data_IF_189200639005
#
_entry.id   IF_189200639005
#
_cell.length_a   1.000
_cell.length_b   1.000
_cell.length_c   1.000
_cell.angle_alpha   90.00
_cell.angle_beta   90.00
_cell.angle_gamma   90.00
#
_symmetry.space_group_name_H-M   'P 1'
#
loop_
_entity.id
_entity.type
_entity.pdbx_description
1 polymer ?
#
# COMPACT_ATOMS: atom_id res chain seq x y z
N UNK A 1 -0.42 -12.81 0.21
CA UNK A 1 -0.07 -11.82 1.10
C UNK A 1 0.80 -12.24 2.44
N UNK A 2 1.56 -13.34 2.30
CA UNK A 2 2.53 -13.76 3.56
C UNK A 2 3.50 -12.74 3.70
N UNK A 3 4.20 -12.07 2.72
CA UNK A 3 4.93 -10.94 2.85
C UNK A 3 4.59 -9.96 3.61
N UNK A 4 3.45 -8.95 3.24
CA UNK A 4 2.81 -8.37 4.31
C UNK A 4 2.41 -8.55 5.30
N UNK A 5 2.50 -9.46 5.77
CA UNK A 5 1.97 -9.98 6.89
C UNK A 5 3.18 -10.40 8.03
N UNK A 6 3.92 -10.65 7.08
CA UNK A 6 5.43 -10.74 7.93
C UNK A 6 5.93 -9.38 8.43
N UNK A 7 5.78 -8.43 7.93
CA UNK A 7 5.88 -7.10 7.95
C UNK A 7 4.93 -5.81 8.50
N UNK A 8 4.15 -6.77 9.25
CA UNK A 8 2.72 -6.18 9.71
C UNK A 8 2.24 -5.17 8.65
N UNK A 9 1.69 -4.78 7.45
CA UNK A 9 1.15 -4.39 6.80
C UNK A 9 -0.14 -4.58 6.71
N UNK A 10 -0.25 -5.89 6.77
CA UNK A 10 -1.70 -6.61 6.67
C UNK A 10 -2.68 -6.48 8.15
N UNK A 11 -3.58 -6.24 7.66
CA UNK A 11 -4.93 -6.41 8.61
C UNK A 11 -4.77 -7.96 9.36
N UNK A 12 -5.23 -8.15 10.48
CA UNK A 12 -5.41 -9.18 10.94
C UNK A 12 -6.92 -9.06 11.53
N UNK A 13 -8.07 -10.70 11.08
CA UNK A 13 -9.27 -10.55 11.50
C UNK A 13 -9.08 -11.11 13.17
N UNK A 14 -9.68 -10.11 13.38
CA UNK A 14 -10.13 -10.54 15.03
C UNK A 14 -11.46 -10.93 14.67
N UNK A 15 -11.70 -11.85 14.49
CA UNK A 15 -13.35 -12.42 14.62
C UNK A 15 -13.42 -13.69 15.18
N UNK A 16 -14.71 -13.99 15.83
CA UNK A 16 -14.99 -15.25 16.34
C UNK A 16 -16.24 -15.45 15.95
N UNK A 17 -15.94 -16.71 15.18
CA UNK A 17 -16.99 -17.07 14.46
C UNK A 17 -17.98 -16.67 13.26
N UNK A 18 -16.74 -16.21 12.76
CA UNK A 18 -17.24 -15.49 11.48
C UNK A 18 -17.78 -13.91 11.64
N UNK A 19 -17.82 -13.84 12.71
CA UNK A 19 -18.28 -12.17 13.06
C UNK A 19 -16.64 -11.04 13.63
N UNK A 20 -16.18 -10.55 13.07
CA UNK A 20 -15.09 -9.47 13.43
C UNK A 20 -14.92 -8.60 12.36
N UNK A 21 -14.18 -7.48 13.35
CA UNK A 21 -13.48 -6.47 12.00
C UNK A 21 -12.17 -6.53 11.82
N UNK A 22 -11.51 -6.09 10.97
CA UNK A 22 -10.09 -6.24 10.39
C UNK A 22 -9.12 -4.81 11.28
N UNK A 23 -8.39 -5.42 12.04
CA UNK A 23 -7.79 -5.03 12.94
C UNK A 23 -6.20 -4.59 12.29
N UNK A 24 -5.78 -3.38 13.09
CA UNK A 24 -4.16 -3.37 12.36
C UNK A 24 -3.24 -4.10 12.81
N UNK A 25 -2.02 -5.17 12.53
CA UNK A 25 -1.49 -5.67 13.41
C UNK A 25 -0.54 -4.87 13.86
N UNK A 26 -0.39 -4.88 15.58
CA UNK A 26 0.55 -4.59 16.23
C UNK A 26 1.74 -5.66 16.11
N UNK A 27 1.98 -6.40 15.11
CA UNK A 27 2.94 -7.26 15.47
C UNK A 27 3.94 -7.82 13.75
N UNK A 28 4.90 -7.83 13.82
CA UNK A 28 5.78 -7.74 12.79
C UNK A 28 7.03 -7.01 12.59
N UNK A 29 7.55 -7.44 11.14
CA UNK A 29 8.94 -6.69 11.59
C UNK A 29 9.06 -5.02 11.29
N UNK A 30 9.25 -4.52 12.48
CA UNK A 30 9.32 -2.62 13.11
C UNK A 30 9.86 -2.22 11.77
N UNK A 31 10.90 -2.68 11.37
CA UNK A 31 12.13 -1.79 10.24
C UNK A 31 11.23 -2.22 8.88
N UNK A 32 11.24 -3.22 8.88
CA UNK A 32 10.36 -3.59 7.33
C UNK A 32 8.95 -2.61 7.27
N UNK A 33 8.40 -2.24 8.63
CA UNK A 33 7.59 -1.47 8.34
C UNK A 33 7.49 -0.22 7.55
N UNK A 34 8.58 0.49 9.07
CA UNK A 34 9.04 2.14 8.67
C UNK A 34 9.53 1.79 7.60
N UNK A 35 10.29 1.14 6.80
CA UNK A 35 11.01 1.31 5.38
C UNK A 35 9.72 1.45 4.60
N UNK A 36 8.59 0.67 3.90
CA UNK A 36 7.79 0.62 4.03
C UNK A 36 6.83 2.05 3.76
N UNK A 37 6.69 1.95 4.88
CA UNK A 37 6.00 3.43 5.44
C UNK A 37 6.91 4.47 4.40
N UNK A 38 7.69 5.15 4.88
CA UNK A 38 8.30 6.16 4.24
C UNK A 38 8.51 5.83 3.17
N UNK A 39 8.50 4.68 2.07
CA UNK A 39 8.46 4.47 0.66
C UNK A 39 6.76 4.98 0.43
N UNK A 40 5.90 4.76 1.14
CA UNK A 40 4.42 5.18 0.74
C UNK A 40 4.61 6.06 0.66
N UNK A 41 4.82 7.26 1.71
CA UNK A 41 4.31 8.62 2.08
C UNK A 41 5.32 9.01 0.59
N UNK A 42 6.76 9.05 0.30
CA UNK A 42 7.64 9.26 -1.16
C UNK A 42 7.07 9.31 -2.31
N UNK A 43 5.88 7.95 -2.43
CA UNK A 43 4.98 7.39 -3.68
C UNK A 43 3.71 8.65 -3.47
N UNK A 44 3.56 9.58 -2.87
CA UNK A 44 2.39 9.70 -2.85
C UNK A 44 2.28 11.30 -2.80
N UNK A 45 3.80 11.49 -2.22
CA UNK A 45 4.51 13.00 -2.14
C UNK A 45 3.79 13.69 -2.70
N UNK A 46 3.50 15.17 -2.94
CA UNK A 46 3.17 16.21 -3.64
C UNK A 46 3.96 17.28 -4.01
N UNK A 47 4.73 17.55 -4.71
CA UNK A 47 5.58 18.62 -4.54
C UNK A 47 5.28 20.22 -4.28
N UNK A 48 6.23 20.87 -3.60
CA UNK A 48 5.29 22.19 -3.67
C UNK A 48 5.15 22.77 -4.61
N UNK A 49 5.13 22.56 -5.97
CA UNK A 49 4.60 22.94 -7.41
C UNK A 49 2.99 22.44 -7.81
N UNK A 50 2.81 21.81 -6.68
CA UNK A 50 1.56 20.76 -6.37
C UNK A 50 1.27 19.54 -7.51
N UNK A 51 2.78 18.99 -7.95
CA UNK A 51 2.45 17.75 -9.07
C UNK A 51 3.01 17.07 -8.15
N UNK A 52 2.06 15.99 -8.18
CA UNK A 52 2.20 14.62 -7.37
C UNK A 52 3.54 14.00 -8.41
N UNK A 53 4.42 13.39 -7.00
CA UNK A 53 5.79 12.52 -7.86
C UNK A 53 5.21 11.34 -8.76
N UNK A 54 4.28 10.55 -8.00
CA UNK A 54 3.72 9.74 -8.83
C UNK A 54 2.20 9.38 -9.03
N UNK A 55 1.50 10.30 -9.88
CA UNK A 55 0.47 10.40 -10.33
C UNK A 55 -0.77 9.28 -9.79
N UNK A 56 -0.20 7.95 -10.22
CA UNK A 56 -0.33 6.72 -9.98
C UNK A 56 -0.74 6.17 -8.49
N UNK A 57 0.28 6.27 -8.06
CA UNK A 57 -0.07 6.19 -6.21
C UNK A 57 -0.79 6.93 -5.62
N UNK A 58 -0.29 8.10 -6.32
CA UNK A 58 -1.76 9.65 -5.70
C UNK A 58 -3.21 9.40 -5.79
N UNK A 59 -3.22 8.92 -6.97
CA UNK A 59 -4.61 9.07 -7.07
C UNK A 59 -5.44 7.39 -6.80
N UNK A 60 -4.44 6.32 -6.07
CA UNK A 60 -5.22 5.34 -5.44
C UNK A 60 -5.22 5.71 -4.11
N UNK A 61 -4.16 6.37 -3.74
CA UNK A 61 -3.97 7.04 -2.47
C UNK A 61 -5.79 8.00 -1.96
N UNK A 62 -6.21 8.70 -2.90
CA UNK A 62 -6.84 9.60 -2.84
C UNK A 62 -8.37 8.35 -3.42
N UNK A 63 -8.50 7.33 -4.25
CA UNK A 63 -9.41 6.55 -4.34
C UNK A 63 -9.88 5.55 -2.83
N UNK A 64 -8.73 5.16 -2.13
CA UNK A 64 -8.32 5.00 -1.01
C UNK A 64 -9.66 5.79 0.21
N UNK A 65 -9.30 6.97 -0.11
CA UNK A 65 -9.99 8.49 1.47
C UNK A 65 -11.14 8.51 0.78
N UNK A 66 -11.73 8.47 -0.39
CA UNK A 66 -12.67 8.66 -1.00
C UNK A 66 -14.16 6.82 -0.26
N UNK A 67 -13.00 5.72 -0.28
CA UNK A 67 -13.58 4.73 0.12
C UNK A 67 -14.13 5.07 1.74
N UNK A 68 -13.69 6.02 2.54
CA UNK A 68 -13.81 6.30 3.52
C UNK A 68 -12.78 5.81 4.65
N UNK A 69 -11.62 5.33 4.32
CA UNK A 69 -10.44 5.35 4.67
C UNK A 69 -10.33 6.01 5.22
N UNK A 70 -9.14 6.30 7.16
CA UNK A 70 -8.52 7.06 6.99
C UNK A 70 -7.26 7.16 6.60
N UNK A 71 -6.84 8.84 5.98
CA UNK A 71 -5.53 8.79 5.40
C UNK A 71 -4.16 7.79 6.23
N UNK A 72 -4.23 7.24 6.96
CA UNK A 72 -2.72 6.72 7.47
C UNK A 72 -3.42 4.90 7.22
N UNK A 73 -4.62 4.87 7.01
CA UNK A 73 -5.09 3.50 6.77
C UNK A 73 -4.66 3.73 5.24
N UNK A 74 -5.05 4.96 4.35
CA UNK A 74 -4.70 4.52 3.04
C UNK A 74 -3.21 4.57 2.49
N UNK A 75 -2.47 5.29 3.38
CA UNK A 75 -1.12 4.81 3.41
C UNK A 75 -0.51 3.60 3.56
N UNK A 76 -1.08 2.97 4.40
CA UNK A 76 -1.72 1.21 4.31
C UNK A 76 -1.26 0.54 3.33
N UNK A 77 -2.57 1.13 2.74
CA UNK A 77 -3.15 0.21 1.46
C UNK A 77 -2.00 0.60 0.73
N UNK A 78 -1.30 1.77 0.43
CA UNK A 78 -0.73 1.99 -0.76
C UNK A 78 0.91 1.12 -0.33
N UNK A 79 1.29 1.00 1.05
CA UNK A 79 2.55 0.53 1.23
C UNK A 79 2.06 -1.26 0.84
N UNK A 80 0.75 -1.89 1.13
CA UNK A 80 0.50 -3.37 0.68
C UNK A 80 0.62 -3.54 -0.68
N UNK A 81 0.25 -2.16 -1.87
CA UNK A 81 0.45 -2.31 -3.07
C UNK A 81 1.92 -2.40 -3.42
N UNK A 82 2.63 -1.49 -2.74
CA UNK A 82 4.04 -1.97 -3.14
C UNK A 82 4.52 -2.85 -2.52
N UNK A 83 4.64 -3.63 -1.47
CA UNK A 83 4.75 -4.64 -1.20
C UNK A 83 4.98 -5.86 -2.12
N UNK A 84 3.78 -5.98 -2.94
CA UNK A 84 3.27 -6.48 -3.84
C UNK A 84 3.57 -6.58 -5.12
N UNK A 85 3.88 -5.64 -5.41
CA UNK A 85 5.12 -4.99 -7.16
C UNK A 85 6.28 -5.37 -6.28
N UNK A 86 7.01 -5.26 -5.06
CA UNK A 86 8.47 -5.50 -5.14
C UNK A 86 8.55 -7.11 -4.85
N UNK A 87 7.39 -7.52 -4.60
CA UNK A 87 7.50 -9.14 -4.25
C UNK A 87 7.48 -10.19 -5.80
N UNK A 88 6.67 -8.84 -6.60
CA UNK A 88 6.35 -9.26 -7.89
C UNK A 88 7.97 -9.20 -8.64
N UNK A 89 8.37 -8.21 -8.76
CA UNK A 89 9.82 -8.26 -9.59
C UNK A 89 10.87 -9.17 -9.20
N UNK A 90 11.30 -9.51 -7.60
CA UNK A 90 12.01 -10.56 -7.15
C UNK A 90 11.50 -11.80 -7.07
N UNK A 91 10.01 -11.99 -7.66
CA UNK A 91 10.32 -13.34 -8.34
C UNK A 91 10.12 -13.33 -9.68
N UNK A 92 9.83 -12.78 -10.09
CA UNK A 92 10.02 -12.70 -11.81
C UNK A 92 11.29 -12.22 -12.23
N UNK A 93 12.38 -11.59 -11.61
CA UNK A 93 13.65 -11.14 -11.76
C UNK A 93 13.53 -10.15 -12.70
N UNK A 94 12.29 -9.13 -12.59
CA UNK A 94 12.40 -7.49 -13.90
C UNK A 94 12.45 -6.86 -13.30
N UNK A 95 12.81 -6.32 -13.60
CA UNK A 95 12.98 -4.59 -13.13
C UNK A 95 11.38 -3.58 -13.17
N UNK A 96 11.67 -2.85 -12.20
CA UNK A 96 10.47 -1.48 -11.81
C UNK A 96 9.98 -1.21 -13.20
N UNK A 97 8.77 -1.47 -13.92
CA UNK A 97 8.40 -1.06 -14.39
C UNK A 97 7.12 0.07 -14.37
N UNK A 98 7.49 1.52 -14.49
CA UNK A 98 6.34 2.40 -14.00
C UNK A 98 4.83 1.82 -14.12
N UNK A 99 4.58 1.42 -13.23
CA UNK A 99 2.75 1.44 -13.38
C UNK A 99 1.88 1.81 -14.25
N UNK A 100 1.90 1.98 -15.41
CA UNK A 100 0.59 3.15 -16.08
C UNK A 100 -1.08 2.31 -15.84
N UNK A 101 -1.64 2.81 -15.39
CA UNK A 101 -2.92 2.98 -15.49
C UNK A 101 -3.55 2.71 -16.79
N UNK A 102 -3.81 1.01 -17.61
CA UNK A 102 -4.24 0.96 -18.44
C UNK A 102 -5.92 1.30 -18.62
N UNK A 103 -5.86 2.23 -19.29
CA UNK A 103 -6.95 3.01 -19.58
C UNK A 103 -7.83 1.48 -20.07
N UNK A 104 -8.79 1.59 -18.87
CA UNK A 104 -10.08 0.64 -19.29
C UNK A 104 -11.04 1.48 -20.52
N UNK A 105 -10.67 1.97 -21.61
CA UNK A 105 -11.95 2.30 -22.51
C UNK A 105 -11.88 0.75 -23.46
N UNK A 106 -12.55 0.24 -22.93
CA UNK A 106 -13.56 -0.40 -23.56
C UNK A 106 -15.28 -0.41 -23.39
#
# INVERSE_FOLDING_TARGET
DKLARFMGLAPVQFSSAGKGKDQRCRNGNRALNAIFHFLAIQMVAVSTSGKPRHPVFREYFEQKAKEGKNKPQALVCVARRLVRIIYGMMKTRTEYRLYEKVDDKN
#
